data_IF_562657390063
#
_entry.id   IF_562657390063
#
_cell.length_a   1.000
_cell.length_b   1.000
_cell.length_c   1.000
_cell.angle_alpha   90.00
_cell.angle_beta   90.00
_cell.angle_gamma   90.00
#
_symmetry.space_group_name_H-M   'P 1'
#
loop_
_entity.id
_entity.type
_entity.pdbx_description
1 polymer ?
#
# COMPACT_ATOMS: atom_id res chain seq x y z
N UNK A 1 9.39 8.80 -18.72
CA UNK A 1 8.40 9.20 -18.00
C UNK A 1 8.86 10.94 -17.69
N UNK A 2 7.96 11.77 -17.74
CA UNK A 2 8.42 13.41 -17.16
C UNK A 2 8.60 12.70 -15.89
N UNK A 3 9.39 14.20 -15.31
CA UNK A 3 9.77 13.55 -13.84
C UNK A 3 8.37 14.14 -12.76
N UNK A 4 7.50 14.57 -13.15
CA UNK A 4 6.05 15.19 -12.93
C UNK A 4 5.70 13.89 -12.50
N UNK A 5 5.25 12.66 -13.48
CA UNK A 5 4.73 11.23 -13.23
C UNK A 5 5.50 10.68 -12.12
N UNK A 6 6.59 10.64 -12.26
CA UNK A 6 7.38 10.20 -10.64
C UNK A 6 7.73 10.41 -9.72
N UNK A 7 6.97 11.91 -9.25
CA UNK A 7 7.14 12.92 -8.73
C UNK A 7 5.79 12.38 -7.81
N UNK A 8 4.83 12.26 -8.50
CA UNK A 8 3.42 11.66 -8.03
C UNK A 8 3.01 10.31 -7.66
N UNK A 9 4.10 9.45 -8.27
CA UNK A 9 3.79 8.05 -8.14
C UNK A 9 4.63 7.81 -6.37
N UNK A 10 5.92 8.51 -6.27
CA UNK A 10 6.55 8.50 -5.24
C UNK A 10 5.37 8.95 -3.92
N UNK A 11 4.80 10.27 -4.33
CA UNK A 11 4.07 10.59 -3.47
C UNK A 11 2.83 9.90 -2.55
N UNK A 12 2.22 9.25 -3.90
CA UNK A 12 1.33 8.15 -3.58
C UNK A 12 1.52 7.01 -2.73
N UNK A 13 2.98 6.29 -2.83
CA UNK A 13 3.53 5.23 -2.23
C UNK A 13 3.61 5.86 -0.95
N UNK A 14 4.38 6.97 -0.48
CA UNK A 14 4.41 7.80 0.42
C UNK A 14 3.20 7.73 1.44
N UNK A 15 2.21 8.09 1.12
CA UNK A 15 0.73 8.28 1.54
C UNK A 15 0.38 6.69 1.74
N UNK A 16 0.54 6.00 1.01
CA UNK A 16 0.00 4.39 1.30
C UNK A 16 0.78 4.14 2.35
N UNK A 17 2.06 3.71 2.16
CA UNK A 17 3.21 3.38 3.55
C UNK A 17 2.15 4.03 5.08
N UNK A 18 2.35 5.87 4.89
CA UNK A 18 1.70 6.18 5.86
C UNK A 18 0.27 5.80 6.43
N UNK A 19 -0.38 5.56 5.70
CA UNK A 19 -1.60 5.31 6.23
C UNK A 19 -1.64 3.82 7.14
N UNK A 20 -0.90 2.84 6.22
CA UNK A 20 -0.49 1.71 6.93
C UNK A 20 0.27 2.04 8.51
N UNK A 21 0.86 2.43 8.34
CA UNK A 21 1.93 2.37 9.78
C UNK A 21 1.21 3.22 10.52
N UNK A 22 0.36 4.39 10.37
CA UNK A 22 -0.89 4.60 11.32
C UNK A 22 -2.48 4.00 11.69
N UNK A 23 -2.82 3.25 10.56
CA UNK A 23 -3.55 1.94 11.21
C UNK A 23 -2.82 0.91 11.72
N UNK A 24 -2.19 0.49 11.97
CA UNK A 24 -1.04 -0.77 12.54
C UNK A 24 -0.73 0.05 14.06
N UNK A 25 -0.57 1.41 13.83
CA UNK A 25 -0.73 1.49 15.66
C UNK A 25 -2.23 1.61 16.01
N UNK A 26 -3.05 2.31 15.46
CA UNK A 26 -4.49 2.45 15.71
C UNK A 26 -4.69 0.69 15.78
N UNK A 27 -4.73 -0.15 15.41
CA UNK A 27 -5.13 -1.64 16.14
C UNK A 27 -3.82 -2.30 17.41
N UNK A 28 -2.99 -1.36 18.13
CA UNK A 28 -2.16 -2.32 18.74
C UNK A 28 -3.23 -1.17 19.99
N UNK A 29 -3.31 0.05 19.69
CA UNK A 29 -4.21 1.11 20.84
C UNK A 29 -5.76 -0.11 20.81
N UNK A 30 -6.43 -0.33 19.86
CA UNK A 30 -7.94 -0.70 19.96
C UNK A 30 -7.58 -2.36 21.01
N UNK A 31 -6.30 -3.00 20.41
CA UNK A 31 -6.23 -3.83 21.69
C UNK A 31 -5.78 -3.80 22.83
N UNK A 32 -5.21 -3.24 23.03
CA UNK A 32 -4.83 -2.20 24.49
C UNK A 32 -5.88 -2.04 25.14
N UNK A 33 -7.30 -1.41 24.36
CA UNK A 33 -8.79 -0.83 24.94
C UNK A 33 -9.15 -1.93 25.31
N UNK A 34 -9.37 -3.18 24.51
CA UNK A 34 -9.99 -4.27 25.14
C UNK A 34 -9.57 -5.22 25.90
N UNK A 35 -8.50 -4.76 26.54
CA UNK A 35 -7.90 -5.70 27.41
C UNK A 35 -8.53 -4.66 28.77
N UNK A 36 -8.49 -3.18 28.93
CA UNK A 36 -8.82 -2.62 30.06
C UNK A 36 -10.37 -2.30 30.00
N UNK A 37 -11.09 -2.57 28.74
CA UNK A 37 -12.76 -2.24 28.98
C UNK A 37 -13.64 -3.25 29.88
N UNK A 38 -14.57 -2.97 30.30
CA UNK A 38 -15.39 -3.70 31.08
C UNK A 38 -16.57 -4.13 30.89
N UNK A 39 -16.76 -3.58 29.67
CA UNK A 39 -18.07 -3.87 28.73
C UNK A 39 -18.21 -4.66 27.61
N UNK A 40 -18.83 -5.69 27.72
CA UNK A 40 -18.76 -6.42 26.11
C UNK A 40 -18.94 -5.21 24.87
N UNK A 41 -20.03 -4.47 24.67
CA UNK A 41 -20.58 -3.63 23.76
C UNK A 41 -19.12 -2.94 23.70
N UNK A 42 -18.31 -2.24 24.30
CA UNK A 42 -16.51 -1.78 24.17
C UNK A 42 -16.11 -2.63 22.85
N UNK A 43 -15.88 -3.69 23.96
CA UNK A 43 -15.39 -4.76 23.34
C UNK A 43 -15.10 -5.20 21.59
N UNK A 44 -16.36 -5.66 21.37
CA UNK A 44 -16.94 -5.53 20.22
C UNK A 44 -17.15 -4.64 19.34
N UNK A 45 -16.94 -3.27 20.15
CA UNK A 45 -16.67 -2.07 19.11
C UNK A 45 -15.46 -2.21 18.97
N UNK A 46 -14.46 -2.21 19.42
CA UNK A 46 -13.04 -2.29 19.21
C UNK A 46 -12.63 -3.39 18.09
N UNK A 47 -13.14 -4.39 18.69
CA UNK A 47 -12.76 -5.39 17.43
C UNK A 47 -13.20 -5.59 16.37
N UNK A 48 -14.06 -4.77 15.76
CA UNK A 48 -14.61 -4.27 14.52
C UNK A 48 -14.13 -3.15 14.26
N UNK A 49 -13.02 -1.91 14.92
CA UNK A 49 -12.32 -1.02 14.64
C UNK A 49 -10.96 -2.00 13.84
N UNK A 50 -10.83 -2.95 15.16
CA UNK A 50 -9.51 -3.85 14.62
C UNK A 50 -9.55 -4.37 13.02
N UNK A 51 -10.70 -4.94 12.62
CA UNK A 51 -11.01 -5.70 11.51
C UNK A 51 -11.44 -4.68 10.26
N UNK A 52 -11.71 -3.80 10.79
CA UNK A 52 -11.68 -2.27 10.01
C UNK A 52 -10.20 -1.94 9.20
N UNK A 53 -9.66 -1.26 10.62
CA UNK A 53 -8.01 -1.29 10.20
C UNK A 53 -7.17 -2.30 9.46
N UNK A 54 -7.46 -3.63 9.63
CA UNK A 54 -6.55 -5.00 9.32
C UNK A 54 -6.43 -5.09 7.39
N UNK A 55 -8.53 -4.40 7.59
CA UNK A 55 -8.85 -4.78 5.93
C UNK A 55 -8.00 -3.41 5.23
N UNK A 56 -7.88 -2.61 5.55
CA UNK A 56 -7.79 -0.85 5.55
C UNK A 56 -5.99 -1.13 4.86
N UNK A 57 -5.57 -1.77 5.81
CA UNK A 57 -4.27 -2.12 5.58
C UNK A 57 -3.48 -2.98 4.46
N UNK A 58 -4.47 -4.44 4.38
CA UNK A 58 -4.37 -5.00 3.40
C UNK A 58 -4.93 -4.93 1.70
N UNK A 59 -5.53 -3.72 1.99
CA UNK A 59 -5.56 -3.02 0.60
C UNK A 59 -4.40 -2.28 0.37
N UNK A 60 -4.27 -1.33 1.15
CA UNK A 60 -2.76 -0.82 0.68
C UNK A 60 -1.81 -1.53 0.62
N UNK A 61 -1.47 -2.43 1.79
CA UNK A 61 -0.37 -3.67 0.90
C UNK A 61 -0.50 -3.71 -0.65
N UNK A 62 -1.84 -4.14 -1.16
CA UNK A 62 -2.04 -4.49 -2.78
C UNK A 62 -2.08 -3.56 -3.30
N UNK A 63 -2.44 -2.51 -3.19
CA UNK A 63 -1.77 -0.87 -3.85
C UNK A 63 -0.75 -0.78 -3.95
N UNK A 64 0.17 -1.18 -3.21
CA UNK A 64 1.50 -0.84 -3.05
C UNK A 64 2.47 -1.84 -3.96
N UNK A 65 1.95 -2.69 -3.61
CA UNK A 65 2.22 -4.69 -4.78
C UNK A 65 1.95 -3.99 -6.33
N UNK A 66 0.95 -3.89 -6.67
CA UNK A 66 0.66 -3.07 -7.74
C UNK A 66 1.21 -2.06 -8.39
N UNK A 67 1.55 -1.13 -7.64
CA UNK A 67 2.57 -0.23 -7.93
C UNK A 67 3.76 0.27 -8.24
N UNK A 68 4.50 -1.24 -7.04
CA UNK A 68 5.70 -1.71 -7.69
C UNK A 68 5.82 -2.45 -9.16
N UNK A 69 4.90 -3.33 -9.47
CA UNK A 69 4.55 -4.26 -10.80
C UNK A 69 4.83 -3.35 -11.71
N UNK A 70 3.67 -1.86 -12.02
CA UNK A 70 3.61 -0.78 -13.03
C UNK A 70 4.63 -0.56 -13.09
N UNK A 71 5.46 -0.25 -11.49
CA UNK A 71 6.97 0.62 -11.68
C UNK A 71 8.04 -0.38 -12.46
N UNK A 72 8.01 -1.21 -12.43
CA UNK A 72 8.65 -2.56 -12.91
C UNK A 72 8.62 -2.43 -14.44
N UNK A 73 7.41 -2.63 -14.92
CA UNK A 73 7.06 -2.62 -16.06
C UNK A 73 7.28 -1.63 -17.37
N UNK A 74 7.23 0.09 -16.57
CA UNK A 74 7.82 1.06 -17.09
C UNK A 74 8.66 0.71 -17.29
N UNK A 75 9.46 0.64 -17.16
CA UNK A 75 11.34 0.34 -16.99
C UNK A 75 11.53 -0.87 -17.97
N UNK A 76 11.07 -1.45 -18.50
CA UNK A 76 11.22 -2.82 -19.51
C UNK A 76 10.63 -2.57 -20.82
N UNK A 77 9.88 -0.96 -20.99
CA UNK A 77 9.23 -0.96 -22.74
C UNK A 77 10.58 -0.20 -23.45
N UNK A 78 11.73 -0.42 -23.13
CA UNK A 78 12.81 0.76 -23.29
C UNK A 78 13.83 -0.49 -24.15
N UNK A 79 14.11 -1.24 -24.21
CA UNK A 79 14.88 -2.43 -24.52
C UNK A 79 14.52 -2.92 -26.61
N UNK A 80 14.78 -2.02 -27.47
CA UNK A 80 15.67 -2.63 -28.55
C UNK A 80 14.56 -3.01 -29.63
N UNK A 81 13.28 -2.10 -30.27
CA UNK A 81 13.16 -1.86 -31.62
C UNK A 81 14.75 -1.29 -32.28
N UNK A 82 15.40 -2.27 -33.01
CA UNK A 82 16.34 -1.27 -34.06
C UNK A 82 16.91 -2.70 -34.98
N UNK A 83 16.19 -2.81 -35.96
CA UNK A 83 16.58 -3.47 -36.88
C UNK A 83 18.19 -3.67 -37.02
N UNK A 84 18.31 -4.72 -37.78
CA UNK A 84 19.80 -5.18 -38.06
C UNK A 84 19.66 -6.59 -39.56
N UNK A 85 19.14 -5.81 -40.26
CA UNK A 85 19.39 -6.73 -41.57
C UNK A 85 20.71 -6.30 -42.20
N UNK A 86 21.24 -8.37 -42.03
CA UNK A 86 22.81 -8.30 -42.59
C UNK A 86 22.04 -9.19 -43.84
N UNK A 87 22.28 -8.94 -45.11
CA UNK A 87 22.44 -9.34 -46.61
C UNK A 87 23.82 -9.41 -46.69
N UNK A 88 24.30 -10.86 -46.58
CA UNK A 88 25.93 -11.11 -47.25
C UNK A 88 25.60 -12.46 -47.69
#
# INVERSE_FOLDING_TARGET
MSEIKKDVQNEEVKHDVDVINRKAADVKEHEAQIEKDRTKMMKDLHEKEIEHDQKVIEKKEKDLEAKGEELASDDVVGVVEEEVTIEE
#
